data_IF_126647433870
#
_entry.id   IF_126647433870
#
_cell.length_a   1.000
_cell.length_b   1.000
_cell.length_c   1.000
_cell.angle_alpha   90.00
_cell.angle_beta   90.00
_cell.angle_gamma   90.00
#
_symmetry.space_group_name_H-M   'P 1'
#
loop_
_entity.id
_entity.type
_entity.pdbx_description
1 polymer ?
#
# COMPACT_ATOMS: atom_id res chain seq x y z
N UNK A 1 -12.34 28.11 -4.96
CA UNK A 1 -11.05 27.25 -5.20
C UNK A 1 -12.04 25.80 -5.20
N UNK A 2 -11.20 24.89 -5.75
CA UNK A 2 -11.71 23.73 -6.08
C UNK A 2 -11.61 22.80 -4.82
N UNK A 3 -12.66 22.27 -4.15
CA UNK A 3 -13.37 21.42 -3.65
C UNK A 3 -13.43 20.13 -4.57
N UNK A 4 -13.12 19.41 -4.78
CA UNK A 4 -13.00 18.01 -5.39
C UNK A 4 -13.49 16.93 -4.78
N UNK A 5 -14.79 16.48 -4.79
CA UNK A 5 -15.49 15.40 -3.63
C UNK A 5 -15.47 15.77 -2.35
N UNK A 6 -15.51 16.17 -2.17
CA UNK A 6 -15.66 17.11 -0.49
C UNK A 6 -14.37 16.82 0.23
N UNK A 7 -13.18 16.85 -0.70
CA UNK A 7 -11.73 16.99 -0.35
C UNK A 7 -11.37 18.48 -0.62
N UNK A 8 -10.27 19.19 0.46
CA UNK A 8 -10.10 20.35 0.18
C UNK A 8 -8.16 20.38 -0.12
N UNK A 9 -8.33 20.65 -1.17
CA UNK A 9 -6.75 20.50 -1.96
C UNK A 9 -5.61 21.47 -1.36
N UNK A 10 -6.09 22.31 -0.78
CA UNK A 10 -5.16 23.11 0.58
C UNK A 10 -4.70 21.97 1.92
N UNK A 11 -5.25 20.63 1.84
CA UNK A 11 -4.82 20.03 2.81
C UNK A 11 -3.13 19.39 2.28
N UNK A 12 -3.56 19.23 1.20
CA UNK A 12 -1.90 18.77 0.21
C UNK A 12 -0.65 19.41 0.61
N UNK A 13 -0.24 19.24 2.02
CA UNK A 13 0.94 20.19 2.41
C UNK A 13 2.18 18.69 2.58
N UNK A 14 3.09 19.53 1.38
CA UNK A 14 4.48 18.43 1.56
C UNK A 14 4.84 18.15 2.90
N UNK A 15 4.99 19.40 3.79
CA UNK A 15 5.47 19.54 5.21
C UNK A 15 4.50 18.33 6.16
N UNK A 16 3.72 17.63 5.54
CA UNK A 16 2.77 16.22 6.31
C UNK A 16 4.14 15.21 5.45
N UNK A 17 4.89 14.51 5.06
CA UNK A 17 5.54 14.00 5.00
C UNK A 17 6.63 14.00 5.64
N UNK A 18 6.87 15.12 6.84
CA UNK A 18 7.86 15.30 7.65
C UNK A 18 7.31 13.89 8.77
N UNK A 19 8.86 13.05 9.22
CA UNK A 19 8.33 12.23 10.40
C UNK A 19 8.08 12.25 11.09
N UNK A 20 8.09 14.06 11.80
CA UNK A 20 7.25 14.14 13.12
C UNK A 20 5.79 14.43 12.84
N UNK A 21 5.36 14.60 12.01
CA UNK A 21 3.86 14.37 11.44
C UNK A 21 3.91 12.84 11.30
N UNK A 22 3.77 12.54 10.75
CA UNK A 22 3.84 10.84 10.30
C UNK A 22 3.61 10.25 10.98
N UNK A 23 5.09 9.86 12.02
CA UNK A 23 5.09 9.10 12.96
C UNK A 23 5.39 9.87 14.68
N UNK A 24 5.42 10.88 14.50
CA UNK A 24 5.39 11.78 16.04
C UNK A 24 4.04 11.91 15.88
N UNK A 25 2.85 11.76 15.20
CA UNK A 25 1.31 12.00 15.79
C UNK A 25 0.67 11.55 16.34
N UNK A 26 0.05 11.75 17.28
CA UNK A 26 -0.80 10.58 17.94
C UNK A 26 -1.92 10.78 18.15
N UNK A 27 -2.62 11.99 17.54
CA UNK A 27 -3.87 12.05 17.49
C UNK A 27 -4.66 11.11 16.83
N UNK A 28 -4.19 10.75 16.05
CA UNK A 28 -5.24 9.97 15.01
C UNK A 28 -4.70 8.46 14.95
N UNK A 29 -6.03 7.37 15.20
CA UNK A 29 -5.72 6.14 15.83
C UNK A 29 -4.61 5.61 14.33
N UNK A 30 -4.47 4.52 14.81
CA UNK A 30 -3.30 3.33 14.53
C UNK A 30 -2.34 4.08 13.19
N UNK A 31 -2.59 5.29 12.62
CA UNK A 31 -2.18 5.96 11.83
C UNK A 31 -0.43 5.45 11.83
N UNK A 32 0.26 5.54 13.03
CA UNK A 32 1.68 5.00 12.86
C UNK A 32 1.71 3.46 12.37
N UNK A 33 1.24 2.64 13.03
CA UNK A 33 1.05 1.19 12.37
C UNK A 33 0.60 1.28 10.91
N UNK A 34 -0.25 1.42 10.47
CA UNK A 34 -0.83 2.19 8.75
C UNK A 34 0.54 2.25 8.10
N UNK A 35 0.58 3.28 8.78
CA UNK A 35 1.88 3.76 7.54
C UNK A 35 3.23 2.86 7.40
N UNK A 36 3.74 2.47 8.71
CA UNK A 36 4.97 1.76 8.14
C UNK A 36 4.40 0.23 7.68
N UNK A 37 3.37 -0.63 8.05
CA UNK A 37 2.70 -1.67 7.22
C UNK A 37 2.16 -2.00 6.04
N UNK A 38 1.66 -0.68 5.71
CA UNK A 38 1.64 -0.14 4.30
C UNK A 38 2.57 0.15 3.52
N UNK A 39 3.61 0.54 3.77
CA UNK A 39 5.04 1.23 3.51
C UNK A 39 5.95 -0.46 3.03
N UNK A 40 5.79 -1.24 4.19
CA UNK A 40 6.53 -2.58 3.93
C UNK A 40 6.18 -3.39 3.01
N UNK A 41 4.30 -3.41 3.20
CA UNK A 41 3.85 -4.13 1.60
C UNK A 41 4.17 -3.55 0.44
N UNK A 42 3.89 -2.26 0.41
CA UNK A 42 3.91 -1.60 -1.31
C UNK A 42 5.90 -2.15 -1.49
N UNK A 43 7.18 -1.25 -0.74
CA UNK A 43 8.18 -1.50 -0.91
C UNK A 43 8.35 -2.63 -1.28
N UNK A 44 7.93 -4.22 -0.52
CA UNK A 44 8.84 -5.23 -0.82
C UNK A 44 8.00 -6.19 -2.14
N UNK A 45 6.60 -5.71 -2.03
CA UNK A 45 6.39 -6.02 -3.49
C UNK A 45 6.99 -5.03 -4.66
N UNK A 46 6.87 -4.25 -4.33
CA UNK A 46 7.57 -3.55 -5.83
C UNK A 46 8.96 -3.72 -6.05
N UNK A 47 9.98 -4.04 -4.89
CA UNK A 47 11.35 -4.64 -5.38
C UNK A 47 11.07 -6.44 -5.41
N UNK A 48 10.29 -7.55 -5.35
CA UNK A 48 9.86 -8.41 -5.57
C UNK A 48 9.81 -8.25 -7.40
N UNK A 49 8.85 -7.38 -7.79
CA UNK A 49 8.41 -7.11 -9.23
C UNK A 49 9.66 -6.60 -10.16
N UNK A 50 9.96 -5.52 -9.16
CA UNK A 50 11.20 -5.53 -10.00
C UNK A 50 12.51 -5.85 -10.42
N UNK A 51 13.06 -6.65 -9.47
CA UNK A 51 13.52 -8.16 -9.52
C UNK A 51 13.04 -9.16 -10.46
N UNK A 52 12.01 -9.77 -10.24
CA UNK A 52 11.46 -9.95 -11.51
C UNK A 52 11.18 -10.23 -12.58
N UNK A 53 11.04 -8.74 -13.02
CA UNK A 53 10.96 -8.21 -14.42
C UNK A 53 12.62 -8.30 -14.99
N UNK A 54 13.65 -8.32 -14.16
CA UNK A 54 14.72 -7.98 -14.30
C UNK A 54 15.23 -9.47 -14.81
N UNK A 55 14.74 -10.57 -14.21
CA UNK A 55 14.93 -11.75 -14.26
C UNK A 55 14.21 -12.43 -15.68
N UNK A 56 12.61 -12.06 -15.62
CA UNK A 56 11.99 -11.72 -17.13
C UNK A 56 12.92 -11.60 -18.66
N UNK A 57 13.06 -10.46 -17.61
CA UNK A 57 13.96 -9.62 -18.99
C UNK A 57 15.19 -10.64 -19.69
N UNK A 58 16.16 -11.13 -18.35
CA UNK A 58 17.16 -12.16 -19.39
C UNK A 58 16.97 -13.37 -19.69
N UNK A 59 15.40 -14.12 -19.21
CA UNK A 59 14.90 -15.16 -19.86
C UNK A 59 14.26 -15.01 -21.06
N UNK A 60 13.58 -13.49 -21.66
CA UNK A 60 13.70 -13.37 -22.80
C UNK A 60 14.52 -12.94 -23.79
N UNK A 61 15.73 -12.34 -23.68
CA UNK A 61 17.10 -12.31 -24.35
C UNK A 61 17.76 -13.30 -24.76
N UNK A 62 17.96 -14.49 -23.53
CA UNK A 62 18.24 -15.76 -23.82
C UNK A 62 17.88 -16.45 -25.10
N UNK A 63 16.19 -16.52 -24.88
CA UNK A 63 15.05 -16.67 -26.13
C UNK A 63 15.82 -16.49 -27.05
N UNK A 64 15.48 -14.86 -27.37
CA UNK A 64 15.81 -13.75 -28.50
C UNK A 64 17.42 -14.59 -29.27
N UNK A 65 17.92 -14.43 -28.07
CA UNK A 65 19.39 -14.78 -28.58
C UNK A 65 19.91 -16.59 -29.58
N UNK A 66 19.29 -17.48 -28.82
CA UNK A 66 19.22 -18.81 -28.89
C UNK A 66 18.24 -19.14 -30.68
N UNK A 67 17.07 -18.60 -30.13
CA UNK A 67 16.20 -18.71 -32.03
C UNK A 67 17.26 -17.59 -32.73
N UNK A 68 17.77 -16.95 -32.72
CA UNK A 68 18.79 -15.88 -33.52
C UNK A 68 19.76 -16.56 -34.37
N UNK A 69 20.46 -17.21 -33.45
CA UNK A 69 21.37 -18.20 -33.10
C UNK A 69 21.43 -19.53 -34.31
N UNK A 70 20.16 -20.10 -33.73
CA UNK A 70 19.96 -21.77 -33.96
C UNK A 70 18.75 -21.24 -35.01
N UNK A 71 18.31 -21.34 -36.29
CA UNK A 71 17.52 -21.59 -36.82
C UNK A 71 16.37 -22.97 -36.16
N UNK A 72 16.55 -23.55 -35.73
CA UNK A 72 15.64 -24.86 -34.91
C UNK A 72 15.67 -24.46 -33.84
N UNK A 73 16.21 -23.82 -33.52
CA UNK A 73 15.54 -23.78 -31.76
C UNK A 73 14.91 -23.33 -31.00
N UNK A 74 13.75 -23.34 -30.37
CA UNK A 74 12.70 -23.23 -30.14
C UNK A 74 13.16 -22.77 -28.05
N UNK A 75 13.16 -21.96 -26.99
CA UNK A 75 13.38 -22.12 -25.97
C UNK A 75 11.75 -21.58 -25.31
N UNK A 76 11.22 -22.50 -24.29
CA UNK A 76 10.08 -22.83 -23.87
C UNK A 76 10.05 -21.62 -22.78
N UNK A 77 9.83 -20.48 -22.11
CA UNK A 77 9.90 -20.08 -20.93
C UNK A 77 8.37 -19.48 -20.57
N UNK A 78 7.32 -20.20 -21.07
CA UNK A 78 6.19 -19.03 -20.94
C UNK A 78 5.40 -19.49 -19.96
N UNK A 79 5.75 -20.43 -18.52
CA UNK A 79 5.49 -20.34 -17.02
C UNK A 79 6.05 -19.00 -16.58
N UNK A 80 7.60 -18.74 -16.23
CA UNK A 80 7.99 -18.21 -15.66
C UNK A 80 7.60 -16.68 -16.39
N UNK A 81 7.22 -16.37 -18.04
CA UNK A 81 6.77 -15.38 -18.80
C UNK A 81 5.36 -14.86 -17.77
N UNK A 82 4.99 -15.99 -17.46
CA UNK A 82 3.51 -15.40 -17.07
C UNK A 82 3.30 -15.23 -15.68
N UNK A 83 3.63 -15.69 -14.96
CA UNK A 83 3.80 -15.65 -13.27
C UNK A 83 4.63 -14.54 -13.06
N UNK A 84 5.59 -13.98 -13.65
CA UNK A 84 6.68 -12.70 -13.75
C UNK A 84 5.61 -11.45 -14.45
N UNK A 85 4.56 -11.65 -14.89
CA UNK A 85 3.37 -10.70 -15.70
C UNK A 85 2.59 -10.73 -14.78
N UNK A 86 1.97 -11.71 -13.88
CA UNK A 86 0.52 -11.95 -12.67
C UNK A 86 1.58 -11.16 -11.68
N UNK A 87 3.02 -11.20 -10.79
CA UNK A 87 3.54 -10.66 -10.11
C UNK A 87 3.46 -8.85 -10.27
N UNK A 88 3.88 -8.49 -11.69
CA UNK A 88 4.02 -7.30 -11.64
C UNK A 88 2.54 -6.35 -11.84
N UNK A 89 0.96 -7.57 -11.95
CA UNK A 89 0.12 -6.89 -12.27
C UNK A 89 -0.37 -6.50 -10.01
N UNK A 90 0.09 -7.76 -9.64
CA UNK A 90 -0.40 -7.80 -8.21
C UNK A 90 0.63 -6.49 -7.32
N UNK A 91 1.58 -6.34 -7.83
CA UNK A 91 2.57 -5.55 -7.21
C UNK A 91 2.18 -3.89 -7.42
N UNK A 92 1.64 -3.48 -8.96
CA UNK A 92 0.78 -2.76 -8.87
C UNK A 92 -0.27 -2.24 -8.09
N UNK A 93 -1.28 -3.58 -8.07
CA UNK A 93 -2.78 -3.36 -7.07
C UNK A 93 -2.47 -3.07 -6.44
N UNK A 94 -1.40 -3.94 -5.36
CA UNK A 94 -1.05 -3.87 -4.02
C UNK A 94 -0.77 -2.17 -3.71
N UNK A 95 0.37 -1.53 -4.75
CA UNK A 95 0.53 -0.61 -4.57
C UNK A 95 -0.29 0.68 -5.05
N UNK A 96 -1.21 0.93 -5.81
CA UNK A 96 -2.11 1.20 -6.06
C UNK A 96 -3.75 1.42 -4.71
N UNK A 97 -3.75 0.37 -4.17
CA UNK A 97 -4.88 0.14 -2.99
C UNK A 97 -4.39 1.02 -1.70
N UNK A 98 -3.20 0.29 -1.30
CA UNK A 98 -2.26 1.34 0.15
C UNK A 98 -1.39 1.75 -0.20
N UNK A 99 -1.26 2.24 -1.33
CA UNK A 99 -0.57 3.62 -1.66
C UNK A 99 -1.52 4.60 -1.93
N UNK A 100 -2.60 4.63 -2.32
CA UNK A 100 -3.96 5.67 -2.47
C UNK A 100 -4.21 5.77 -0.63
N UNK A 101 -4.65 4.70 -0.29
CA UNK A 101 -4.84 4.26 1.22
C UNK A 101 -4.21 5.26 1.85
N UNK A 102 -2.72 5.00 1.88
CA UNK A 102 -1.31 5.89 2.83
C UNK A 102 -1.62 7.09 2.56
N UNK A 103 -1.86 7.86 1.35
CA UNK A 103 -1.94 8.97 0.76
C UNK A 103 -3.52 9.96 1.16
N UNK A 104 -4.38 9.07 1.41
CA UNK A 104 -5.41 9.31 1.83
C UNK A 104 -5.25 9.68 3.46
N UNK A 105 -4.90 9.01 3.89
CA UNK A 105 -5.02 8.82 5.44
C UNK A 105 -3.94 10.34 5.29
N UNK A 106 -2.78 10.69 5.43
CA UNK A 106 -1.74 11.55 5.24
C UNK A 106 -2.91 12.68 4.91
N UNK A 107 -2.89 13.09 3.97
CA UNK A 107 -3.53 14.55 3.41
C UNK A 107 -4.60 14.70 3.81
N UNK A 108 -5.98 13.75 4.22
CA UNK A 108 -7.45 13.59 4.60
C UNK A 108 -7.93 12.90 5.85
N UNK A 109 -7.08 13.12 6.79
CA UNK A 109 -7.35 12.55 8.08
C UNK A 109 -8.68 12.50 8.90
N UNK A 110 -9.49 13.34 8.30
CA UNK A 110 -10.78 13.79 8.92
C UNK A 110 -11.78 13.71 7.72
N UNK A 111 -11.42 12.76 7.03
CA UNK A 111 -12.38 13.34 5.87
C UNK A 111 -13.88 11.56 5.93
N UNK A 112 -14.85 13.01 5.24
CA UNK A 112 -16.17 11.92 5.60
C UNK A 112 -16.34 11.23 3.99
N UNK A 113 -15.87 9.63 4.79
CA UNK A 113 -16.48 9.09 3.42
C UNK A 113 -18.02 8.64 3.68
N UNK A 114 -18.53 7.89 2.64
CA UNK A 114 -19.80 7.27 2.46
C UNK A 114 -19.67 5.91 2.87
N UNK A 115 -20.57 5.46 2.97
CA UNK A 115 -20.70 3.78 3.57
C UNK A 115 -19.98 2.60 2.40
N UNK A 116 -20.53 3.19 1.42
CA UNK A 116 -20.33 2.27 0.02
C UNK A 116 -18.90 2.48 0.07
N UNK A 117 -18.41 3.96 -0.31
CA UNK A 117 -16.60 4.15 -0.57
C UNK A 117 -16.20 2.98 0.41
N UNK A 118 -16.29 3.13 2.11
CA UNK A 118 -15.89 2.30 3.34
C UNK A 118 -15.75 0.96 2.62
N UNK A 119 -16.79 0.17 2.35
CA UNK A 119 -16.83 -1.21 2.00
C UNK A 119 -15.83 -1.23 0.26
N UNK A 120 -16.34 0.10 -0.33
CA UNK A 120 -14.87 -0.40 -1.55
C UNK A 120 -13.51 -0.67 -1.38
N UNK A 121 -12.93 0.31 -0.45
CA UNK A 121 -12.22 0.00 0.00
C UNK A 121 -11.73 -1.18 1.00
N UNK A 122 -12.56 -1.97 1.91
CA UNK A 122 -12.41 -2.92 2.66
C UNK A 122 -12.14 -4.25 1.35
N UNK A 123 -13.66 -4.34 0.44
CA UNK A 123 -13.33 -5.39 -0.45
C UNK A 123 -11.69 -5.33 -1.43
N UNK A 124 -11.89 -4.05 -2.11
CA UNK A 124 -10.23 -3.69 -2.67
C UNK A 124 -9.46 -4.14 -2.18
N UNK A 125 -8.99 -3.61 -0.69
CA UNK A 125 -7.71 -4.60 0.08
C UNK A 125 -8.08 -5.87 0.29
N UNK A 126 -9.58 -6.65 0.23
CA UNK A 126 -9.24 -8.28 0.32
C UNK A 126 -8.86 -8.79 -0.97
N UNK A 127 -9.33 -8.30 -2.21
CA UNK A 127 -9.42 -8.36 -3.28
C UNK A 127 -7.75 -8.60 -3.93
N UNK A 128 -6.69 -7.44 -3.16
CA UNK A 128 -5.63 -7.52 -3.71
C UNK A 128 -5.05 -8.66 -2.65
N UNK A 129 -5.40 -8.39 -1.88
CA UNK A 129 -4.81 -9.21 -0.59
C UNK A 129 -4.84 -10.93 -1.02
N UNK A 130 -6.01 -11.48 -1.84
CA UNK A 130 -6.13 -12.77 -2.30
C UNK A 130 -5.04 -13.05 -3.70
N UNK A 131 -5.40 -12.06 -4.67
CA UNK A 131 -4.28 -12.23 -5.44
C UNK A 131 -2.48 -12.24 -5.18
N UNK A 132 -2.49 -11.52 -4.52
CA UNK A 132 -1.16 -11.40 -3.76
C UNK A 132 -0.39 -12.49 -3.02
N UNK A 133 -1.44 -13.25 -2.50
CA UNK A 133 -1.44 -14.60 -2.24
C UNK A 133 -1.03 -15.95 -2.97
N UNK A 134 -2.22 -15.96 -4.20
CA UNK A 134 -2.01 -16.55 -5.24
C UNK A 134 -0.90 -16.33 -5.66
N UNK A 135 -0.15 -14.85 -6.29
CA UNK A 135 1.15 -14.67 -6.68
C UNK A 135 1.89 -15.36 -5.99
N UNK A 136 1.89 -14.99 -4.99
CA UNK A 136 2.80 -15.46 -3.83
C UNK A 136 3.35 -17.28 -3.94
N UNK A 137 2.54 -17.70 -3.81
CA UNK A 137 2.59 -18.83 -3.92
C UNK A 137 3.04 -19.67 -5.76
N UNK A 138 2.11 -18.85 -6.24
CA UNK A 138 2.27 -19.49 -8.09
C UNK A 138 4.06 -19.20 -8.41
N UNK A 139 4.12 -18.45 -7.78
CA UNK A 139 5.90 -17.79 -8.29
C UNK A 139 6.66 -18.78 -7.30
N UNK A 140 6.16 -19.40 -6.32
CA UNK A 140 6.93 -20.11 -5.17
C UNK A 140 7.25 -21.31 -6.05
N UNK A 141 6.08 -21.76 -6.65
CA UNK A 141 5.79 -23.25 -6.86
C UNK A 141 6.57 -23.42 -8.21
N UNK A 142 6.46 -22.20 -9.28
CA UNK A 142 7.02 -21.81 -10.69
C UNK A 142 8.73 -21.47 -11.24
N UNK A 143 8.99 -21.03 -9.28
CA UNK A 143 10.26 -20.77 -9.43
C UNK A 143 10.81 -22.24 -9.00
N UNK A 144 10.54 -22.81 -7.91
CA UNK A 144 10.67 -23.88 -7.52
C UNK A 144 11.21 -25.10 -7.84
N UNK A 145 10.04 -25.31 -9.44
CA UNK A 145 9.95 -26.66 -9.91
C UNK A 145 9.97 -26.69 -11.31
N UNK A 146 9.76 -25.22 -11.89
CA UNK A 146 9.92 -24.78 -13.38
C UNK A 146 11.30 -24.93 -13.70
N UNK A 147 11.14 -25.13 -14.79
CA UNK A 147 12.23 -25.14 -15.55
C UNK A 147 12.40 -25.01 -17.04
N UNK A 148 13.00 -24.04 -17.52
CA UNK A 148 13.11 -23.48 -18.97
C UNK A 148 13.66 -24.99 -19.67
N UNK A 149 13.52 -25.27 -20.99
CA UNK A 149 13.79 -26.36 -21.71
C UNK A 149 14.29 -25.50 -23.42
N UNK A 150 15.08 -26.35 -24.10
CA UNK A 150 15.18 -25.72 -25.29
C UNK A 150 14.96 -26.48 -26.24
N UNK A 151 14.05 -26.70 -27.17
CA UNK A 151 14.25 -27.92 -28.30
C UNK A 151 14.62 -27.41 -29.66
N UNK A 152 15.75 -28.07 -29.50
CA UNK A 152 16.87 -27.57 -31.43
C UNK A 152 16.88 -29.36 -31.87
N UNK A 153 17.03 -28.98 -33.26
CA UNK A 153 17.48 -30.12 -33.89
C UNK A 153 19.24 -30.93 -33.32
N UNK A 154 19.55 -32.07 -33.75
CA UNK A 154 20.75 -32.61 -32.65
C UNK A 154 21.71 -32.62 -33.05
N UNK A 155 22.07 -30.84 -34.02
CA UNK A 155 23.43 -30.19 -34.27
C UNK A 155 23.11 -28.89 -33.72
N UNK A 156 22.39 -27.97 -33.74
CA UNK A 156 22.24 -27.29 -33.03
C UNK A 156 21.88 -27.81 -30.94
N UNK A 157 21.68 -28.54 -30.62
CA UNK A 157 21.26 -29.25 -29.59
C UNK A 157 22.76 -29.24 -29.06
N UNK A 158 23.41 -29.86 -29.64
CA UNK A 158 25.07 -30.08 -29.26
C UNK A 158 26.11 -28.67 -29.32
N UNK A 159 25.45 -27.70 -30.27
CA UNK A 159 26.34 -26.17 -30.20
C UNK A 159 25.36 -25.68 -29.13
N UNK A 160 24.31 -25.82 -28.48
CA UNK A 160 23.75 -25.16 -27.38
C UNK A 160 24.13 -25.68 -26.21
N UNK A 161 24.29 -26.67 -26.16
CA UNK A 161 25.41 -27.64 -24.81
C UNK A 161 26.59 -27.17 -24.54
N UNK A 162 27.33 -26.71 -25.32
CA UNK A 162 28.93 -26.29 -25.61
C UNK A 162 28.34 -24.65 -24.80
N UNK A 163 27.35 -23.97 -25.44
CA UNK A 163 27.36 -22.65 -25.11
C UNK A 163 27.03 -22.52 -23.44
N UNK A 164 28.04 -21.27 -22.74
CA UNK A 164 27.18 -20.83 -21.30
C UNK A 164 25.75 -20.41 -21.17
N UNK A 165 24.88 -20.97 -20.79
CA UNK A 165 23.27 -20.66 -20.75
C UNK A 165 23.66 -19.60 -19.77
N UNK A 166 22.70 -18.86 -20.03
CA UNK A 166 23.01 -17.48 -18.53
C UNK A 166 21.59 -16.94 -19.12
N UNK A 167 20.28 -16.31 -18.83
CA UNK A 167 20.28 -17.08 -16.94
C UNK A 167 19.77 -18.72 -17.00
N UNK A 168 20.33 -19.58 -16.07
CA UNK A 168 19.94 -20.74 -15.80
C UNK A 168 18.53 -21.48 -16.23
N UNK A 169 18.72 -22.48 -16.79
CA UNK A 169 17.01 -22.95 -17.52
C UNK A 169 16.54 -23.51 -15.93
N UNK A 170 17.03 -23.54 -14.99
CA UNK A 170 16.62 -24.36 -13.68
C UNK A 170 15.99 -22.48 -13.21
N UNK A 171 14.76 -22.58 -12.88
CA UNK A 171 14.72 -21.21 -12.07
C UNK A 171 15.05 -20.55 -10.79
N UNK A 172 15.13 -21.83 -10.08
CA UNK A 172 15.30 -21.84 -8.81
C UNK A 172 16.73 -21.32 -8.64
N UNK A 173 17.99 -22.19 -9.76
CA UNK A 173 19.17 -22.02 -9.86
C UNK A 173 19.69 -20.12 -9.97
N UNK A 174 18.66 -19.49 -10.63
CA UNK A 174 18.48 -17.66 -10.82
C UNK A 174 18.30 -17.30 -9.62
N UNK A 175 19.37 -16.56 -8.93
CA UNK A 175 19.24 -15.41 -7.54
C UNK A 175 18.39 -14.82 -7.93
N UNK A 176 18.50 -14.10 -9.13
CA UNK A 176 17.39 -12.76 -8.86
C UNK A 176 15.72 -13.35 -8.45
N UNK A 177 15.50 -14.58 -9.50
CA UNK A 177 14.24 -15.18 -9.40
C UNK A 177 14.11 -15.88 -7.96
N UNK A 178 14.76 -16.07 -7.17
CA UNK A 178 15.20 -16.54 -5.61
C UNK A 178 14.49 -14.83 -4.86
N UNK A 179 15.10 -14.19 -5.22
CA UNK A 179 14.90 -12.74 -4.58
C UNK A 179 13.77 -12.17 -4.47
N UNK A 180 13.46 -12.11 -5.67
CA UNK A 180 11.95 -11.78 -5.85
C UNK A 180 11.00 -12.55 -5.28
N UNK A 181 11.05 -13.94 -5.14
CA UNK A 181 10.19 -14.68 -4.26
C UNK A 181 10.20 -14.42 -2.31
N UNK A 182 11.57 -14.22 -2.08
CA UNK A 182 11.62 -13.88 -0.90
C UNK A 182 11.41 -12.53 -0.40
N UNK A 183 11.22 -11.60 -1.31
CA UNK A 183 10.40 -10.43 -1.01
C UNK A 183 9.20 -9.82 -1.61
N UNK A 184 8.43 -10.71 -2.11
CA UNK A 184 7.14 -11.51 -2.08
C UNK A 184 6.26 -11.83 -1.23
N UNK A 185 6.97 -12.65 -0.64
CA UNK A 185 6.53 -13.36 0.95
C UNK A 185 6.46 -12.85 1.64
N UNK A 186 7.57 -11.44 2.04
CA UNK A 186 7.47 -10.44 2.85
C UNK A 186 6.54 -9.27 2.77
N UNK A 187 6.05 -9.27 1.33
CA UNK A 187 5.53 -8.15 0.85
C UNK A 187 4.07 -8.89 1.22
N UNK A 188 3.56 -10.28 0.92
CA UNK A 188 2.24 -10.89 0.99
C UNK A 188 2.22 -10.72 3.00
N UNK A 189 3.01 -10.92 3.57
CA UNK A 189 2.58 -11.10 5.29
C UNK A 189 2.27 -9.37 5.37
N UNK A 190 2.84 -8.50 5.33
CA UNK A 190 2.74 -7.32 5.11
C UNK A 190 1.05 -6.79 4.82
N UNK A 191 0.67 -7.03 3.24
CA UNK A 191 -0.07 -6.93 2.76
C UNK A 191 -1.32 -7.73 3.58
N UNK A 192 -1.32 -8.88 3.66
CA UNK A 192 -2.96 -9.34 4.77
C UNK A 192 -2.42 -8.79 6.04
N UNK A 193 -1.35 -8.46 6.58
CA UNK A 193 -1.58 -7.19 8.01
C UNK A 193 -1.76 -5.90 7.48
N UNK A 194 -1.69 -5.87 6.59
CA UNK A 194 -2.51 -3.96 5.72
C UNK A 194 -3.78 -3.90 5.97
N UNK A 195 -4.51 -4.82 5.24
CA UNK A 195 -5.61 -5.69 4.78
C UNK A 195 -6.28 -5.92 6.42
N UNK A 196 -5.75 -6.04 7.33
CA UNK A 196 -6.28 -6.33 9.11
C UNK A 196 -6.38 -5.08 9.11
N UNK A 197 -5.72 -4.22 9.18
CA UNK A 197 -5.53 -2.80 9.80
C UNK A 197 -6.67 -1.86 9.16
N UNK A 198 -6.65 -1.86 7.79
CA UNK A 198 -7.96 -1.27 7.18
C UNK A 198 -9.45 -1.60 7.46
N UNK A 199 -9.28 -3.27 7.98
CA UNK A 199 -10.65 -3.35 8.28
C UNK A 199 -10.70 -2.77 10.09
N UNK A 200 -9.81 -3.19 10.89
CA UNK A 200 -10.06 -2.29 12.14
C UNK A 200 -9.71 -1.25 12.71
N UNK A 201 -9.46 -0.31 11.54
CA UNK A 201 -9.33 1.43 11.32
C UNK A 201 -11.00 1.65 10.77
N UNK A 202 -11.37 1.07 9.79
CA UNK A 202 -12.50 1.75 9.41
C UNK A 202 -14.23 0.42 10.14
N UNK A 203 -13.85 -0.36 11.16
CA UNK A 203 -14.21 -0.72 12.26
C UNK A 203 -14.48 0.53 13.64
N UNK A 204 -13.45 0.97 13.86
CA UNK A 204 -12.63 2.08 14.70
C UNK A 204 -13.90 2.83 13.99
N UNK A 205 -13.26 3.20 13.22
CA UNK A 205 -14.31 4.76 12.47
C UNK A 205 -15.62 5.25 12.36
N UNK A 206 -16.39 3.79 12.20
CA UNK A 206 -17.61 3.59 12.32
C UNK A 206 -18.33 3.83 13.73
N UNK A 207 -17.44 3.90 14.77
CA UNK A 207 -18.11 3.77 15.79
C UNK A 207 -17.52 5.34 16.99
N UNK A 208 -16.15 5.53 16.31
CA UNK A 208 -15.84 6.48 17.17
C UNK A 208 -14.95 7.75 16.53
N UNK A 209 -15.36 7.75 14.87
CA UNK A 209 -14.22 8.46 13.90
C UNK A 209 -12.65 8.39 14.18
N UNK A 210 -12.13 9.34 13.23
CA UNK A 210 -10.87 9.33 13.34
C UNK A 210 -9.66 9.45 14.34
N UNK A 211 -10.47 10.07 15.09
CA UNK A 211 -9.14 10.37 16.25
C UNK A 211 -9.25 9.55 17.02
N UNK A 212 -7.59 9.37 18.06
CA UNK A 212 -7.33 8.60 19.09
C UNK A 212 -8.03 9.15 20.04
N UNK A 213 -8.36 7.97 21.19
CA UNK A 213 -8.96 7.87 22.48
C UNK A 213 -8.55 9.07 22.81
N UNK A 214 -7.21 9.70 23.04
CA UNK A 214 -6.56 10.37 24.05
C UNK A 214 -6.83 11.92 23.13
N UNK A 215 -6.79 11.93 22.38
CA UNK A 215 -7.37 13.23 21.32
C UNK A 215 -8.66 13.77 21.62
N UNK A 216 -9.43 12.91 21.20
CA UNK A 216 -11.08 12.90 21.73
C UNK A 216 -11.07 13.54 23.19
N UNK A 217 -10.33 13.07 24.00
CA UNK A 217 -10.65 13.10 25.25
C UNK A 217 -10.15 14.80 25.74
N UNK A 218 -9.10 15.34 25.06
CA UNK A 218 -8.59 16.46 24.84
C UNK A 218 -9.89 17.42 23.98
N UNK A 219 -9.68 17.43 22.83
CA UNK A 219 -10.85 18.04 22.45
C UNK A 219 -12.41 18.22 23.09
N UNK A 220 -12.63 17.18 23.83
CA UNK A 220 -13.72 16.96 24.47
C UNK A 220 -14.02 18.40 25.92
N UNK A 221 -12.58 17.66 26.69
CA UNK A 221 -12.28 18.85 27.51
C UNK A 221 -11.83 20.48 26.92
N UNK A 222 -11.62 20.90 25.69
CA UNK A 222 -11.32 21.86 25.29
C UNK A 222 -12.63 22.71 24.85
N UNK A 223 -13.69 21.31 24.42
CA UNK A 223 -14.66 22.19 24.04
C UNK A 223 -15.51 22.79 25.45
N UNK A 224 -15.48 22.07 26.43
CA UNK A 224 -16.07 21.84 27.56
C UNK A 224 -15.59 23.10 28.68
N UNK A 225 -14.53 23.41 28.56
CA UNK A 225 -14.08 24.69 29.45
C UNK A 225 -14.60 25.67 28.09
N UNK A 226 -14.40 26.16 26.63
CA UNK A 226 -14.48 27.39 26.42
C UNK A 226 -16.14 27.44 26.22
N UNK A 227 -17.19 26.55 26.64
CA UNK A 227 -18.25 26.18 26.84
C UNK A 227 -18.77 27.45 28.38
N UNK A 228 -17.88 26.76 29.69
CA UNK A 228 -17.34 27.27 30.90
C UNK A 228 -17.49 28.68 30.45
N UNK A 229 -16.73 28.96 29.45
CA UNK A 229 -15.84 30.61 29.72
C UNK A 229 -16.94 30.96 28.97
N UNK A 230 -17.67 30.92 27.80
CA UNK A 230 -19.12 31.53 27.22
C UNK A 230 -19.93 31.93 28.46
N UNK A 231 -20.31 30.57 28.95
CA UNK A 231 -21.25 31.17 29.99
C UNK A 231 -20.93 32.01 31.22
N UNK A 232 -19.67 31.94 31.62
CA UNK A 232 -19.34 33.34 32.30
C UNK A 232 -18.96 34.50 31.97
N UNK A 233 -18.73 34.81 30.65
CA UNK A 233 -18.61 36.10 30.18
C UNK A 233 -20.51 36.35 29.90
N UNK A 234 -21.41 35.46 29.53
CA UNK A 234 -22.36 36.06 29.47
C UNK A 234 -23.60 36.21 30.83
N UNK A 235 -22.87 35.36 32.15
CA UNK A 235 -23.19 36.05 33.35
C UNK A 235 -22.36 37.43 33.90
N UNK A 236 -21.77 37.92 33.34
CA UNK A 236 -20.49 39.02 33.65
C UNK A 236 -21.59 40.02 32.95
N UNK A 237 -21.78 39.85 31.61
CA UNK A 237 -22.29 41.22 30.72
C UNK A 237 -23.77 41.30 31.29
N UNK A 238 -25.06 40.12 31.57
CA UNK A 238 -25.51 40.16 32.15
C UNK A 238 -25.82 41.14 33.80
N UNK A 239 -24.79 41.05 34.68
CA UNK A 239 -24.76 41.58 35.87
C UNK A 239 -23.98 42.95 35.96
N UNK A 240 -23.20 43.48 34.78
CA UNK A 240 -23.08 45.21 34.37
C UNK A 240 -24.66 45.35 33.97
N UNK A 241 -25.04 44.54 33.00
CA UNK A 241 -26.46 45.57 32.52
C UNK A 241 -27.58 45.92 33.67
N UNK A 242 -27.24 44.89 34.86
CA UNK A 242 -28.37 45.37 35.99
C UNK A 242 -28.00 46.35 36.69
N UNK A 243 -26.43 46.37 37.24
CA UNK A 243 -25.64 47.37 37.64
C UNK A 243 -25.95 48.79 37.12
N UNK A 244 -25.73 48.92 35.49
CA UNK A 244 -26.02 49.83 35.00
C UNK A 244 -27.43 50.45 34.68
N UNK A 245 -28.54 49.88 34.88
CA UNK A 245 -29.89 49.89 35.20
C UNK A 245 -30.87 50.10 36.57
N UNK A 246 -29.88 49.94 37.81
CA UNK A 246 -29.63 50.09 39.14
C UNK A 246 -29.70 51.53 39.25
N UNK A 247 -28.80 51.99 39.04
CA UNK A 247 -28.21 53.95 39.10
C UNK A 247 -29.14 55.04 38.42
N UNK A 248 -30.26 54.62 37.69
CA UNK A 248 -31.18 55.40 36.82
C UNK A 248 -32.12 56.03 38.11
N UNK A 249 -32.14 56.34 39.26
CA UNK A 249 -33.44 56.89 40.06
C UNK A 249 -32.87 57.74 41.14
N UNK A 250 -32.70 58.60 40.91
CA UNK A 250 -32.18 59.71 41.69
C UNK A 250 -32.88 61.39 40.63
#
# INVERSE_FOLDING_TARGET
MAVIWGLNLKDIQWWKFKSSYMFGNKDYHLRRTKFVVYQIAMICCVVSESVGTAALTDYVKQQSTIERLHSSASVHNDDFVGIASYNIFVGIAVATVFGAGFFFDLFFPERWEPRNIRWSWRLAALFVTLCCIADTLALTVIVATGNAWISADSQDAEEIAEEKINPPLRYRDNGRAIASVVFLWIGMAATVASCIILWLYYNHLDTYGPKSHTARMRDEVDKSILTAERVTLERRSRDQVIFHHGDGRI
#
